data_IF_353361906497
#
_entry.id   IF_353361906497
#
_cell.length_a   1.000
_cell.length_b   1.000
_cell.length_c   1.000
_cell.angle_alpha   90.00
_cell.angle_beta   90.00
_cell.angle_gamma   90.00
#
_symmetry.space_group_name_H-M   'P 1'
#
loop_
_entity.id
_entity.type
_entity.pdbx_description
1 polymer ?
#
# COMPACT_ATOMS: atom_id res chain seq x y z
N UNK A 1 -0.62 4.62 -12.08
CA UNK A 1 -1.81 4.27 -11.84
C UNK A 1 -2.83 4.88 -11.37
N UNK A 2 -3.58 4.96 -11.60
CA UNK A 2 -4.92 6.16 -11.42
C UNK A 2 -4.85 6.43 -9.72
N UNK A 3 -5.40 7.86 -9.29
CA UNK A 3 -5.40 8.09 -8.13
C UNK A 3 -6.23 7.50 -7.41
N UNK A 4 -7.63 6.91 -7.26
CA UNK A 4 -8.54 6.48 -6.86
C UNK A 4 -8.22 4.87 -6.37
N UNK A 5 -7.16 4.21 -7.51
CA UNK A 5 -6.89 2.96 -7.36
C UNK A 5 -5.72 3.62 -6.21
N UNK A 6 -4.88 4.04 -6.48
CA UNK A 6 -3.64 4.53 -4.93
C UNK A 6 -4.77 4.64 -3.63
N UNK A 7 -5.40 5.61 -3.61
CA UNK A 7 -6.21 5.90 -2.40
C UNK A 7 -6.79 4.18 -1.59
N UNK A 8 -7.47 3.73 -3.11
CA UNK A 8 -7.94 2.11 -2.30
C UNK A 8 -6.98 1.26 -1.54
N UNK A 9 -6.32 1.38 -2.61
CA UNK A 9 -5.15 0.16 -1.88
C UNK A 9 -4.18 0.52 -0.88
N UNK A 10 -4.12 2.10 -0.33
CA UNK A 10 -3.56 2.58 0.85
C UNK A 10 -4.88 2.49 2.08
N UNK A 11 -6.17 2.83 1.60
CA UNK A 11 -6.97 2.14 2.59
C UNK A 11 -7.40 0.78 3.16
N UNK A 12 -6.71 -0.02 2.10
CA UNK A 12 -6.79 -1.66 2.36
C UNK A 12 -5.73 -2.16 2.93
N UNK A 13 -4.39 -1.32 2.50
CA UNK A 13 -3.51 -1.62 3.26
C UNK A 13 -3.59 -1.48 4.81
N UNK A 14 -4.02 -0.09 4.80
CA UNK A 14 -4.27 0.34 6.48
C UNK A 14 -5.34 -0.11 7.40
N UNK A 15 -6.00 -0.89 6.33
CA UNK A 15 -7.73 -1.88 7.11
C UNK A 15 -6.80 -3.06 7.58
N UNK A 16 -6.33 -3.60 6.48
CA UNK A 16 -5.73 -4.98 6.39
C UNK A 16 -4.47 -5.13 7.01
N UNK A 17 -4.08 -5.09 8.06
CA UNK A 17 -2.83 -5.69 8.63
C UNK A 17 -1.88 -6.57 8.02
N UNK A 18 -2.46 -7.66 7.33
CA UNK A 18 -1.52 -7.96 6.30
C UNK A 18 -2.70 -8.26 4.81
N UNK A 19 -2.23 -7.73 4.14
CA UNK A 19 -2.85 -7.80 2.38
C UNK A 19 -1.59 -9.14 2.11
N UNK A 20 -1.83 -10.33 1.39
CA UNK A 20 -1.18 -11.12 0.76
C UNK A 20 -0.85 -10.19 -0.63
N UNK A 21 0.22 -9.90 -0.63
CA UNK A 21 1.15 -9.46 -1.99
C UNK A 21 0.44 -10.40 -3.26
N UNK A 22 0.64 -11.45 -2.93
CA UNK A 22 0.68 -12.58 -3.89
C UNK A 22 -0.88 -13.21 -4.37
N UNK A 23 -0.69 -12.09 -5.76
CA UNK A 23 -1.94 -11.58 -5.99
C UNK A 23 -2.03 -11.17 -8.09
N UNK A 24 -0.98 -11.31 -8.29
CA UNK A 24 -0.87 -10.34 -9.66
C UNK A 24 -0.86 -8.97 -9.49
N UNK A 25 -0.79 -8.40 -8.39
CA UNK A 25 -0.67 -6.57 -8.38
C UNK A 25 0.50 -6.44 -7.98
N UNK A 26 1.70 -7.12 -7.80
CA UNK A 26 3.23 -7.08 -7.28
C UNK A 26 4.07 -5.65 -7.59
N UNK A 27 3.58 -5.29 -8.81
CA UNK A 27 4.20 -4.06 -9.06
C UNK A 27 3.34 -2.89 -9.12
N UNK A 28 2.08 -2.86 -8.97
CA UNK A 28 1.24 -2.01 -7.80
C UNK A 28 2.08 -1.71 -6.56
N UNK A 29 2.27 -2.38 -6.28
CA UNK A 29 2.59 -2.77 -4.37
C UNK A 29 4.01 -2.13 -4.60
N UNK A 30 4.78 -2.58 -5.83
CA UNK A 30 6.09 -1.73 -6.01
C UNK A 30 6.26 -0.48 -6.07
N UNK A 31 5.57 0.12 -7.53
CA UNK A 31 5.27 1.36 -7.11
C UNK A 31 4.93 2.08 -5.99
N UNK A 32 3.70 1.94 -5.32
CA UNK A 32 3.48 2.95 -4.43
C UNK A 32 4.95 2.39 -2.76
N UNK A 33 5.38 1.35 -2.96
CA UNK A 33 6.43 1.60 -2.24
C UNK A 33 7.93 2.66 -2.89
N UNK A 34 7.66 2.68 -3.71
CA UNK A 34 8.63 3.72 -4.66
C UNK A 34 8.77 4.96 -4.39
N UNK A 35 7.22 4.96 -4.08
CA UNK A 35 6.55 6.79 -3.94
C UNK A 35 6.84 6.84 -2.71
N UNK A 36 6.77 5.74 -1.64
CA UNK A 36 7.22 6.16 -0.29
C UNK A 36 6.25 5.92 0.79
N UNK A 37 5.03 5.35 -0.02
CA UNK A 37 3.39 5.23 0.77
C UNK A 37 3.52 4.03 1.42
N UNK A 38 4.03 3.56 1.19
CA UNK A 38 3.67 2.12 1.68
C UNK A 38 5.59 1.01 1.69
N UNK A 39 5.44 0.11 2.63
CA UNK A 39 7.13 -0.58 2.93
C UNK A 39 6.12 -2.14 2.93
N UNK A 40 6.98 -2.72 2.18
CA UNK A 40 6.97 -4.28 1.60
C UNK A 40 7.76 -5.09 2.35
N UNK A 41 6.84 -5.76 3.11
CA UNK A 41 8.16 -6.87 4.14
C UNK A 41 8.18 -8.18 3.28
N UNK A 42 9.26 -8.10 2.43
CA UNK A 42 9.31 -9.32 1.99
C UNK A 42 10.01 -10.44 2.48
N UNK A 43 10.38 -10.61 3.92
CA UNK A 43 11.18 -11.60 4.52
C UNK A 43 10.22 -12.07 5.53
N UNK A 44 8.74 -12.36 5.15
CA UNK A 44 7.98 -13.13 6.07
C UNK A 44 7.50 -13.75 4.86
N UNK A 45 7.04 -15.37 5.28
CA UNK A 45 6.30 -16.30 4.79
C UNK A 45 5.09 -15.69 4.10
N UNK A 46 4.66 -14.51 4.42
CA UNK A 46 3.56 -13.76 3.81
C UNK A 46 4.23 -12.50 3.67
N UNK A 47 3.88 -12.18 2.15
CA UNK A 47 4.06 -11.07 2.04
C UNK A 47 3.34 -9.63 2.67
N UNK A 48 3.85 -8.99 3.26
CA UNK A 48 2.51 -8.20 4.09
C UNK A 48 3.50 -6.30 3.67
N UNK A 49 2.29 -5.61 3.35
CA UNK A 49 2.67 -3.93 3.11
C UNK A 49 2.35 -3.72 4.49
N UNK A 50 2.91 -2.57 4.65
CA UNK A 50 2.33 -1.29 5.60
C UNK A 50 2.82 -0.08 5.24
N UNK A 51 1.53 0.71 5.40
CA UNK A 51 1.48 2.14 4.88
C UNK A 51 2.58 2.81 5.69
N UNK A 52 3.10 3.87 5.40
CA UNK A 52 4.03 4.80 5.68
C UNK A 52 3.44 5.99 6.20
N UNK A 53 4.35 6.62 7.07
CA UNK A 53 3.48 8.25 7.50
C UNK A 53 3.19 8.90 6.42
N UNK A 54 4.36 9.00 5.18
CA UNK A 54 3.48 9.84 3.90
C UNK A 54 2.65 9.29 3.13
N UNK A 55 2.35 8.10 3.46
CA UNK A 55 1.15 6.99 2.40
C UNK A 55 -0.22 7.69 3.24
N UNK A 56 -0.27 7.17 4.45
CA UNK A 56 -1.51 8.14 5.60
C UNK A 56 -1.67 9.68 5.37
N UNK A 57 -0.64 10.08 5.15
CA UNK A 57 -1.00 11.22 4.84
C UNK A 57 -1.52 11.88 3.91
N UNK A 58 -1.26 11.29 2.73
CA UNK A 58 -1.43 11.19 1.63
C UNK A 58 -2.58 10.66 1.32
N UNK A 59 -3.64 9.46 2.27
CA UNK A 59 -4.73 9.16 2.53
C UNK A 59 -5.26 9.91 3.44
N UNK A 60 -4.99 10.61 4.46
CA UNK A 60 -6.08 11.67 4.88
C UNK A 60 -6.54 12.63 4.42
N UNK A 61 -5.64 13.70 2.82
CA UNK A 61 -5.31 14.18 2.51
C UNK A 61 -6.62 14.25 1.40
N UNK A 62 -7.29 12.98 0.72
CA UNK A 62 -8.31 12.31 -0.14
C UNK A 62 -9.44 11.92 0.65
N UNK A 63 -9.48 11.48 1.73
CA UNK A 63 -10.34 11.45 2.47
C UNK A 63 -11.54 12.52 2.81
N UNK A 64 -11.23 13.36 2.42
CA UNK A 64 -12.12 15.21 2.77
C UNK A 64 -12.81 15.44 1.61
#
# INVERSE_FOLDING_TARGET
MEKEAMISLLEIIDQQVSSSILGGMEETYEELERLGYIRINRNTVQHSASITPEGLDYLNQHLE
#
